data_IF_403472716758
#
_entry.id   IF_403472716758
#
_cell.length_a   1.000
_cell.length_b   1.000
_cell.length_c   1.000
_cell.angle_alpha   90.00
_cell.angle_beta   90.00
_cell.angle_gamma   90.00
#
_symmetry.space_group_name_H-M   'P 1'
#
loop_
_entity.id
_entity.type
_entity.pdbx_description
1 polymer ?
#
# COMPACT_ATOMS: atom_id res chain seq x y z
N UNK A 1 -11.63 -10.28 -14.45
CA UNK A 1 -11.73 -11.40 -13.23
C UNK A 1 -10.98 -11.60 -11.85
N UNK A 2 -12.25 -11.80 -10.95
CA UNK A 2 -12.02 -11.85 -9.54
C UNK A 2 -10.98 -12.84 -9.21
N UNK A 3 -10.10 -12.36 -8.68
CA UNK A 3 -9.16 -13.22 -7.97
C UNK A 3 -9.79 -14.32 -6.86
N UNK A 4 -9.21 -15.62 -6.76
CA UNK A 4 -9.59 -16.52 -5.84
C UNK A 4 -9.80 -16.16 -4.42
N UNK A 5 -10.56 -16.84 -3.47
CA UNK A 5 -10.57 -16.61 -2.21
C UNK A 5 -8.98 -16.55 -1.34
N UNK A 6 -8.72 -17.83 -1.82
CA UNK A 6 -7.05 -18.60 -1.37
C UNK A 6 -6.00 -16.93 -2.20
N UNK A 7 -5.96 -16.47 -3.05
CA UNK A 7 -5.04 -15.32 -3.28
C UNK A 7 -5.05 -13.92 -2.52
N UNK A 8 -6.69 -13.65 -2.34
CA UNK A 8 -6.90 -12.56 -1.40
C UNK A 8 -6.63 -12.91 -0.05
N UNK A 9 -6.61 -14.02 0.32
CA UNK A 9 -6.47 -14.33 1.94
C UNK A 9 -4.93 -14.13 1.89
N UNK A 10 -3.95 -14.63 0.89
CA UNK A 10 -2.16 -14.54 0.92
C UNK A 10 -2.29 -12.95 0.83
N UNK A 11 -2.82 -12.46 0.38
CA UNK A 11 -2.35 -10.76 -0.14
C UNK A 11 -2.79 -9.94 0.94
N UNK A 12 -3.98 -10.36 1.98
CA UNK A 12 -4.57 -10.38 3.24
C UNK A 12 -3.40 -10.31 4.37
N UNK A 13 -2.64 -11.67 4.33
CA UNK A 13 -1.24 -11.84 5.24
C UNK A 13 -0.44 -10.83 4.76
N UNK A 14 0.08 -11.35 3.70
CA UNK A 14 0.86 -10.50 3.40
C UNK A 14 1.12 -8.67 3.73
N UNK A 15 -0.10 -8.33 3.63
CA UNK A 15 -0.05 -6.29 3.81
C UNK A 15 -0.46 -6.62 5.12
N UNK A 16 -1.06 -7.43 6.19
CA UNK A 16 -1.12 -7.66 7.68
C UNK A 16 -2.37 -6.14 7.49
N UNK A 17 -3.69 -6.84 6.45
CA UNK A 17 -4.81 -6.18 6.39
C UNK A 17 -5.88 -7.33 6.73
N UNK A 18 -6.92 -7.00 6.89
CA UNK A 18 -8.62 -7.82 7.15
C UNK A 18 -8.85 -8.26 5.62
N UNK A 19 -9.10 -9.49 5.50
CA UNK A 19 -9.97 -9.68 4.14
C UNK A 19 -10.73 -8.67 3.68
N UNK A 20 -11.72 -8.16 4.15
CA UNK A 20 -12.91 -7.35 3.86
C UNK A 20 -11.91 -5.65 4.25
N UNK A 21 -10.63 -5.63 4.46
CA UNK A 21 -10.33 -4.12 3.98
C UNK A 21 -9.88 -4.70 2.52
N UNK A 22 -9.81 -5.35 2.11
CA UNK A 22 -9.16 -5.57 0.58
C UNK A 22 -10.87 -5.64 0.11
N UNK A 23 -11.86 -5.86 0.60
CA UNK A 23 -12.95 -5.75 -0.45
C UNK A 23 -13.92 -4.22 -0.64
N UNK A 24 -13.35 -3.46 0.86
CA UNK A 24 -13.54 -2.25 0.96
C UNK A 24 -12.98 -1.38 0.23
N UNK A 25 -11.92 -1.18 -0.45
CA UNK A 25 -11.39 -0.89 -1.44
C UNK A 25 -11.98 -0.36 -2.34
N UNK A 26 -13.09 -1.16 -2.72
CA UNK A 26 -14.16 -1.30 -3.82
C UNK A 26 -14.24 0.18 -4.09
N UNK A 27 -14.50 1.42 -2.66
CA UNK A 27 -14.87 2.57 -3.27
C UNK A 27 -13.87 3.71 -3.14
N UNK A 28 -12.86 3.39 -2.83
CA UNK A 28 -11.20 4.11 -3.37
C UNK A 28 -10.65 3.08 -4.35
N UNK A 29 -10.63 3.91 -5.42
CA UNK A 29 -10.23 3.75 -6.80
C UNK A 29 -8.64 3.25 -6.92
N UNK A 30 -8.13 2.04 -6.02
CA UNK A 30 -6.50 2.30 -6.02
C UNK A 30 -6.19 1.97 -7.20
N UNK A 31 -5.36 3.20 -8.11
CA UNK A 31 -5.02 3.82 -8.99
C UNK A 31 -4.01 2.55 -9.33
N UNK A 32 -4.33 1.97 -10.21
CA UNK A 32 -3.51 0.54 -10.77
C UNK A 32 -1.89 1.06 -11.13
N UNK A 33 -1.33 2.15 -11.46
CA UNK A 33 -0.23 2.37 -11.21
C UNK A 33 0.46 2.24 -9.28
N UNK A 34 -0.36 3.03 -8.58
CA UNK A 34 0.05 2.88 -6.96
C UNK A 34 0.51 1.25 -6.74
N UNK A 35 -0.80 0.41 -7.08
CA UNK A 35 -0.78 -1.27 -7.05
C UNK A 35 0.74 -1.99 -7.78
N UNK A 36 0.57 -1.59 -8.87
CA UNK A 36 2.19 -1.70 -9.38
C UNK A 36 3.62 -1.44 -8.71
N UNK A 37 3.52 -0.05 -8.49
CA UNK A 37 4.25 0.56 -7.04
C UNK A 37 4.64 -0.57 -6.28
N UNK A 38 3.84 -0.61 -5.64
CA UNK A 38 3.73 -1.23 -3.99
C UNK A 38 4.74 -2.62 -4.69
N UNK A 39 3.87 -2.91 -5.42
CA UNK A 39 4.24 -4.47 -6.13
C UNK A 39 6.10 -4.99 -6.33
N UNK A 40 6.23 -3.65 -6.79
CA UNK A 40 8.01 -3.34 -7.36
C UNK A 40 8.52 -3.45 -5.89
N UNK A 41 8.03 -2.31 -5.39
CA UNK A 41 8.99 -1.95 -3.45
C UNK A 41 9.09 -3.42 -3.12
N UNK A 42 8.11 -4.07 -3.10
CA UNK A 42 8.12 -5.68 -2.11
C UNK A 42 9.31 -6.45 -3.03
N UNK A 43 9.62 -5.92 -3.55
CA UNK A 43 11.05 -6.66 -4.22
C UNK A 43 12.36 -6.59 -3.56
N UNK A 44 12.32 -5.51 -3.28
CA UNK A 44 13.56 -4.62 -3.15
C UNK A 44 14.23 -5.17 -1.70
N UNK A 45 15.38 -4.63 -1.45
CA UNK A 45 15.85 -5.39 0.17
C UNK A 45 15.33 -4.48 1.09
N UNK A 46 15.19 -4.75 2.60
CA UNK A 46 14.89 -4.19 3.59
C UNK A 46 15.33 -2.83 3.86
N UNK A 47 16.66 -2.55 3.87
CA UNK A 47 17.21 -1.18 3.35
C UNK A 47 16.65 -0.44 2.51
N UNK A 48 16.34 -0.73 1.41
CA UNK A 48 15.73 -0.15 0.41
C UNK A 48 14.45 0.52 0.62
N UNK A 49 13.83 -0.42 0.99
CA UNK A 49 12.09 -0.53 1.39
C UNK A 49 12.37 0.62 2.89
N UNK A 50 13.45 0.45 3.65
CA UNK A 50 13.45 1.85 5.18
C UNK A 50 13.49 3.09 4.68
N UNK A 51 14.28 3.01 3.38
CA UNK A 51 15.10 4.09 3.26
C UNK A 51 13.63 5.42 2.22
N UNK A 52 12.62 4.11 1.44
CA UNK A 52 11.70 4.60 0.27
C UNK A 52 10.35 5.04 1.14
N UNK A 53 10.40 4.06 2.98
CA UNK A 53 9.15 4.42 3.84
C UNK A 53 9.75 6.23 4.44
N UNK A 54 10.52 6.10 4.35
CA UNK A 54 11.26 7.50 5.53
C UNK A 54 10.50 8.65 4.84
N UNK A 55 11.14 8.73 3.21
CA UNK A 55 10.94 9.77 2.21
C UNK A 55 9.24 9.95 1.81
N UNK A 56 8.49 8.99 1.94
CA UNK A 56 6.81 8.85 1.85
C UNK A 56 6.69 9.60 3.36
N UNK A 57 7.01 9.02 4.37
CA UNK A 57 6.30 9.62 5.75
C UNK A 57 6.95 11.06 6.01
N UNK A 58 8.07 11.57 5.42
CA UNK A 58 8.11 13.08 5.40
C UNK A 58 7.69 13.46 4.68
N UNK A 59 7.11 13.10 3.63
CA UNK A 59 6.41 14.17 2.56
C UNK A 59 5.20 14.11 3.42
N UNK A 60 4.55 12.88 3.77
CA UNK A 60 2.94 13.16 4.30
C UNK A 60 3.14 13.96 5.26
N UNK A 61 3.85 14.06 6.43
CA UNK A 61 3.73 14.96 7.60
C UNK A 61 4.08 16.33 6.93
N UNK A 62 5.00 16.55 5.64
CA UNK A 62 5.11 18.23 5.57
C UNK A 62 4.14 18.42 4.87
N UNK A 63 2.88 17.15 4.62
CA UNK A 63 1.86 17.93 3.65
C UNK A 63 1.18 18.11 4.65
N UNK A 64 0.69 17.33 5.60
CA UNK A 64 -0.08 17.57 7.09
C UNK A 64 0.26 18.83 7.76
N UNK A 65 1.19 19.05 7.83
CA UNK A 65 1.95 20.52 8.40
C UNK A 65 1.24 21.81 7.70
N UNK A 66 1.48 21.13 6.47
CA UNK A 66 0.79 22.40 5.39
C UNK A 66 -0.07 22.58 5.37
N UNK A 67 -1.09 21.81 5.57
CA UNK A 67 -2.73 21.39 5.19
C UNK A 67 -3.71 22.38 6.91
N UNK A 68 -2.42 22.33 7.93
CA UNK A 68 -3.52 22.94 8.93
C UNK A 68 -2.42 24.58 8.77
N UNK A 69 -2.00 25.03 8.52
CA UNK A 69 -1.38 26.10 8.58
C UNK A 69 -2.30 27.09 7.17
#
# INVERSE_FOLDING_TARGET
MKPSIEVASKISDLLEVSLDDLVVITDVEINKNILKCILKLSKFSDEDKSHIFAVLDAFVAKRKIQSIL
#
